data_IF_004265220523
#
_entry.id   IF_004265220523
#
_cell.length_a   1.000
_cell.length_b   1.000
_cell.length_c   1.000
_cell.angle_alpha   90.00
_cell.angle_beta   90.00
_cell.angle_gamma   90.00
#
_symmetry.space_group_name_H-M   'P 1'
#
loop_
_entity.id
_entity.type
_entity.pdbx_description
1 polymer ?
#
# COMPACT_ATOMS: atom_id res chain seq x y z
N UNK A 1 9.74 -0.34 -21.99
CA UNK A 1 9.37 -0.28 -21.46
C UNK A 1 8.78 0.72 -20.56
N UNK A 2 7.94 1.72 -20.15
CA UNK A 2 7.47 3.19 -19.67
C UNK A 2 6.60 1.92 -18.26
N UNK A 3 7.48 1.87 -17.14
CA UNK A 3 7.01 1.40 -15.95
C UNK A 3 5.38 2.01 -16.04
N UNK A 4 4.03 1.56 -15.71
CA UNK A 4 2.70 1.86 -15.53
C UNK A 4 3.47 1.96 -14.07
N UNK A 5 2.76 3.33 -13.49
CA UNK A 5 3.29 3.75 -11.82
C UNK A 5 2.55 2.79 -11.00
N UNK A 6 2.87 1.59 -10.66
CA UNK A 6 2.22 0.80 -9.63
C UNK A 6 2.24 1.45 -8.33
N UNK A 7 2.57 3.01 -8.29
CA UNK A 7 2.36 3.56 -6.50
C UNK A 7 0.93 4.46 -6.69
N UNK A 8 0.17 4.91 -7.47
CA UNK A 8 -0.41 5.31 -7.21
C UNK A 8 -1.53 5.05 -6.24
N UNK A 9 -1.59 3.68 -5.90
CA UNK A 9 -2.74 2.77 -4.86
C UNK A 9 -2.59 3.71 -3.60
N UNK A 10 -1.56 3.79 -2.91
CA UNK A 10 -1.27 4.15 -1.51
C UNK A 10 -2.29 5.74 -1.36
N UNK A 11 -2.02 6.27 -2.24
CA UNK A 11 -2.71 7.95 -2.34
C UNK A 11 -4.34 7.77 -2.69
N UNK A 12 -5.09 6.93 -3.14
CA UNK A 12 -6.26 6.62 -3.13
C UNK A 12 -6.51 6.10 -1.70
N UNK A 13 -6.27 4.87 -1.19
CA UNK A 13 -6.58 4.10 0.37
C UNK A 13 -6.14 5.62 1.30
N UNK A 14 -5.41 7.00 1.25
CA UNK A 14 -5.20 7.76 2.08
C UNK A 14 -6.48 8.79 1.64
N UNK A 15 -7.38 9.24 0.28
CA UNK A 15 -7.50 10.02 0.38
C UNK A 15 -9.42 9.27 0.84
N UNK A 16 -9.49 7.84 0.66
CA UNK A 16 -10.58 7.12 1.22
C UNK A 16 -10.62 7.30 2.67
N UNK A 17 -9.16 7.57 3.15
CA UNK A 17 -9.25 7.41 4.58
C UNK A 17 -9.73 9.21 5.21
N UNK A 18 -9.22 10.14 4.26
CA UNK A 18 -10.11 11.96 4.33
C UNK A 18 -11.67 11.34 4.33
N UNK A 19 -11.95 10.63 3.34
CA UNK A 19 -13.56 10.79 3.33
C UNK A 19 -14.33 10.25 4.44
N UNK A 20 -13.67 9.39 5.42
CA UNK A 20 -14.14 8.28 6.67
C UNK A 20 -14.72 9.38 7.35
N UNK A 21 -13.96 10.52 7.32
CA UNK A 21 -14.14 11.48 8.20
C UNK A 21 -15.12 12.72 7.60
N UNK A 22 -15.59 12.72 6.50
CA UNK A 22 -16.60 13.49 6.12
C UNK A 22 -17.80 12.96 4.95
N UNK A 23 -17.61 11.99 4.85
CA UNK A 23 -18.91 11.15 3.71
C UNK A 23 -19.41 9.72 4.49
N UNK A 24 -20.50 9.89 4.32
CA UNK A 24 -21.37 8.24 4.82
C UNK A 24 -20.67 7.01 4.41
N UNK A 25 -20.02 7.49 2.89
CA UNK A 25 -19.55 6.60 2.33
C UNK A 25 -17.90 5.87 2.38
N UNK A 26 -17.39 6.74 3.07
CA UNK A 26 -16.13 6.68 3.56
C UNK A 26 -15.54 5.20 4.09
N UNK A 27 -16.56 4.80 4.93
CA UNK A 27 -16.01 3.73 5.47
C UNK A 27 -15.50 2.59 4.81
N UNK A 28 -16.86 2.28 3.78
CA UNK A 28 -17.02 1.46 2.71
C UNK A 28 -15.89 1.49 1.58
N UNK A 29 -15.29 3.04 1.16
CA UNK A 29 -14.33 3.17 0.26
C UNK A 29 -12.63 2.30 1.25
N UNK A 30 -12.81 2.85 2.34
CA UNK A 30 -11.59 2.74 2.90
C UNK A 30 -11.66 0.88 3.09
N UNK A 31 -12.10 0.54 3.72
CA UNK A 31 -12.65 -0.83 3.56
C UNK A 31 -12.03 -1.65 2.20
N UNK A 32 -12.97 -1.16 1.19
CA UNK A 32 -12.86 -1.98 -0.03
C UNK A 32 -10.99 -1.51 -0.02
N UNK A 33 -10.67 -0.53 -0.49
CA UNK A 33 -9.35 0.13 -0.96
C UNK A 33 -8.29 -0.63 -0.37
N UNK A 34 -8.57 -0.72 1.34
CA UNK A 34 -7.70 -1.67 1.78
C UNK A 34 -7.44 -3.18 1.17
N UNK A 35 -8.58 -3.64 1.38
CA UNK A 35 -8.38 -4.96 0.74
C UNK A 35 -7.75 -4.86 -0.96
N UNK A 36 -8.39 -4.36 -1.51
CA UNK A 36 -7.57 -4.17 -3.14
C UNK A 36 -6.16 -4.01 -3.29
N UNK A 37 -5.77 -2.85 -2.41
CA UNK A 37 -4.14 -2.57 -2.09
C UNK A 37 -3.52 -4.09 -1.41
N UNK A 38 -3.96 -4.63 -0.33
CA UNK A 38 -3.54 -5.81 0.10
C UNK A 38 -3.47 -6.38 -0.72
N UNK A 39 -4.13 -7.29 -1.23
CA UNK A 39 -4.18 -7.75 -2.38
C UNK A 39 -3.82 -8.07 -3.56
N UNK A 40 -3.45 -6.46 -3.74
CA UNK A 40 -2.38 -6.42 -5.03
C UNK A 40 -0.72 -6.00 -4.10
N UNK A 41 -0.61 -5.88 -3.23
CA UNK A 41 0.97 -6.11 -2.48
C UNK A 41 1.57 -7.53 -2.61
N UNK A 42 -0.04 -8.41 -2.00
CA UNK A 42 0.29 -10.12 -2.08
C UNK A 42 0.87 -10.17 -3.46
N UNK A 43 0.31 -10.06 -4.52
CA UNK A 43 0.77 -10.52 -5.98
C UNK A 43 1.49 -9.76 -6.74
N UNK A 44 1.97 -8.51 -5.96
CA UNK A 44 3.54 -8.08 -6.52
C UNK A 44 4.40 -8.76 -5.40
N UNK A 45 4.45 -9.00 -4.65
CA UNK A 45 5.54 -10.16 -3.47
C UNK A 45 5.78 -11.73 -4.63
N UNK A 46 4.22 -11.77 -5.34
CA UNK A 46 4.54 -13.03 -6.30
C UNK A 46 5.21 -13.00 -7.48
N UNK A 47 4.96 -11.75 -7.80
CA UNK A 47 5.69 -11.09 -9.28
C UNK A 47 7.23 -11.25 -9.32
N UNK A 48 7.35 -10.67 -8.16
CA UNK A 48 9.04 -10.11 -7.49
C UNK A 48 9.26 -11.50 -7.54
N UNK A 49 8.87 -12.42 -6.82
CA UNK A 49 9.96 -14.03 -6.57
C UNK A 49 9.61 -14.40 -8.18
N UNK A 50 8.72 -14.52 -9.51
CA UNK A 50 8.59 -14.91 -9.92
C UNK A 50 9.76 -14.39 -10.91
N UNK A 51 9.92 -13.12 -11.26
CA UNK A 51 10.89 -12.49 -11.48
C UNK A 51 12.20 -12.46 -11.09
N UNK A 52 12.66 -13.01 -9.90
CA UNK A 52 14.23 -13.43 -9.33
C UNK A 52 14.26 -14.73 -9.76
N UNK A 53 13.49 -16.04 -9.34
CA UNK A 53 13.51 -17.18 -9.47
C UNK A 53 13.53 -17.99 -10.42
N UNK A 54 12.61 -17.82 -11.36
CA UNK A 54 12.51 -18.47 -12.46
C UNK A 54 13.26 -17.38 -13.81
N UNK A 55 12.86 -15.87 -13.78
CA UNK A 55 13.16 -15.08 -14.42
C UNK A 55 15.01 -14.45 -14.07
N UNK A 56 15.58 -14.80 -13.22
CA UNK A 56 17.31 -14.48 -12.89
C UNK A 56 17.63 -12.92 -12.32
N UNK A 57 16.47 -12.27 -12.27
CA UNK A 57 16.36 -10.88 -12.16
C UNK A 57 16.85 -10.85 -10.36
N UNK A 58 16.90 -9.74 -10.02
CA UNK A 58 17.63 -9.57 -8.63
C UNK A 58 16.77 -9.59 -7.61
N UNK A 59 16.64 -9.93 -6.40
CA UNK A 59 16.33 -10.44 -5.04
C UNK A 59 15.94 -9.31 -4.24
N UNK A 60 16.75 -8.02 -4.90
CA UNK A 60 15.83 -6.90 -4.24
C UNK A 60 14.62 -6.30 -4.21
N UNK A 61 13.90 -6.80 -5.00
CA UNK A 61 12.16 -6.41 -5.60
C UNK A 61 10.93 -7.13 -4.53
N UNK A 62 12.21 -8.06 -4.06
CA UNK A 62 10.81 -8.95 -3.15
C UNK A 62 11.16 -8.39 -1.83
N UNK A 63 12.64 -7.91 -1.58
CA UNK A 63 12.70 -6.88 -0.23
C UNK A 63 11.52 -6.22 0.08
N UNK A 64 11.76 -5.10 -0.98
CA UNK A 64 11.17 -4.26 -1.02
C UNK A 64 9.61 -4.19 -0.89
N UNK A 65 8.96 -5.42 -1.95
CA UNK A 65 7.79 -5.90 -2.11
C UNK A 65 7.34 -6.68 -0.70
N UNK A 66 7.64 -7.57 -0.05
CA UNK A 66 7.79 -7.78 1.25
C UNK A 66 7.91 -6.82 2.35
N UNK A 67 8.84 -5.99 2.49
CA UNK A 67 8.50 -4.62 3.35
C UNK A 67 7.17 -4.27 3.26
N UNK A 68 6.86 -3.84 1.95
CA UNK A 68 5.43 -3.21 1.79
C UNK A 68 4.49 -3.84 2.75
N UNK A 69 4.30 -5.22 2.03
CA UNK A 69 3.06 -6.11 2.55
C UNK A 69 2.94 -5.80 3.86
N UNK A 70 4.63 -5.94 4.76
CA UNK A 70 4.56 -6.26 6.27
C UNK A 70 3.77 -4.67 6.64
N UNK A 71 4.41 -4.02 6.23
CA UNK A 71 3.30 -2.43 6.78
C UNK A 71 2.03 -2.19 6.16
N UNK A 72 1.87 -3.04 5.42
CA UNK A 72 0.55 -2.76 4.77
C UNK A 72 -0.50 -3.83 6.36
N UNK A 73 0.20 -5.18 6.19
CA UNK A 73 -0.31 -6.17 7.44
C UNK A 73 -1.07 -5.38 8.60
N UNK A 74 0.41 -4.76 9.04
CA UNK A 74 0.43 -3.87 10.64
C UNK A 74 -0.72 -2.84 10.24
N UNK A 75 -0.73 -2.11 8.85
CA UNK A 75 -2.21 -1.08 9.01
C UNK A 75 -3.35 -1.31 9.06
N UNK A 76 -3.52 -2.98 8.57
CA UNK A 76 -4.95 -3.50 8.79
C UNK A 76 -5.06 -3.73 9.97
N UNK A 77 -4.40 -4.22 10.81
CA UNK A 77 -4.24 -4.75 12.28
C UNK A 77 -4.64 -3.80 12.65
N UNK A 78 -4.24 -2.54 12.93
CA UNK A 78 -4.33 -1.30 14.14
C UNK A 78 -5.44 -1.02 13.04
N UNK A 79 -6.07 -0.96 12.04
CA UNK A 79 -7.61 -0.49 11.52
C UNK A 79 -8.80 -1.17 11.94
N UNK A 80 -8.29 -2.51 12.31
CA UNK A 80 -9.46 -3.57 12.77
C UNK A 80 -9.05 -3.10 14.34
N UNK A 81 -8.28 -3.51 15.11
CA UNK A 81 -8.03 -2.77 16.19
C UNK A 81 -8.38 -1.49 17.11
N UNK A 82 -9.17 -0.48 15.93
CA UNK A 82 -9.31 0.60 16.11
C UNK A 82 -8.07 1.35 17.26
N UNK A 83 -6.59 1.69 16.23
CA UNK A 83 -5.79 2.02 17.31
C UNK A 83 -5.11 3.15 16.33
N UNK A 84 -6.07 4.51 16.13
CA UNK A 84 -6.19 5.34 15.06
C UNK A 84 -4.52 6.16 15.67
N UNK A 85 -4.22 6.63 16.86
CA UNK A 85 -2.70 7.05 17.19
C UNK A 85 -1.70 6.26 16.68
N UNK A 86 -1.88 5.61 15.81
CA UNK A 86 -0.24 4.67 15.33
C UNK A 86 -0.99 4.47 14.22
N UNK A 87 -1.98 4.28 13.67
CA UNK A 87 -2.41 4.21 12.53
C UNK A 87 -2.77 4.78 11.41
N UNK A 88 -3.44 6.11 11.50
CA UNK A 88 -2.91 7.28 11.29
C UNK A 88 -1.67 7.46 10.92
N UNK A 89 -0.56 7.94 11.59
CA UNK A 89 0.47 8.52 11.68
C UNK A 89 1.12 7.76 10.49
N UNK A 90 1.37 6.40 11.01
CA UNK A 90 1.99 5.28 9.67
C UNK A 90 1.64 5.51 8.40
N UNK A 91 -0.10 5.88 8.11
CA UNK A 91 -1.07 6.17 6.84
C UNK A 91 -0.13 7.38 6.26
N UNK A 92 0.14 8.11 6.95
CA UNK A 92 0.27 9.77 6.70
C UNK A 92 1.58 9.65 6.32
N UNK A 93 2.44 9.19 6.38
CA UNK A 93 4.18 8.58 6.65
C UNK A 93 4.32 7.75 5.29
N UNK A 94 3.45 6.85 4.96
CA UNK A 94 3.48 5.75 3.50
C UNK A 94 2.69 6.60 2.38
N UNK A 95 1.89 7.27 2.92
CA UNK A 95 1.36 8.42 1.23
C UNK A 95 2.51 9.63 1.04
N UNK A 96 2.70 10.28 2.41
CA UNK A 96 4.04 10.89 1.86
C UNK A 96 5.08 10.42 1.30
N UNK A 97 5.86 9.21 1.40
CA UNK A 97 6.79 8.86 0.94
C UNK A 97 6.21 8.52 -0.49
N UNK A 98 4.92 7.75 -0.53
CA UNK A 98 4.64 7.59 -2.07
C UNK A 98 4.68 8.78 -3.00
N UNK A 99 4.10 10.18 -2.22
CA UNK A 99 4.27 11.39 -3.19
C UNK A 99 5.28 11.05 -3.40
N UNK A 100 6.26 11.38 -2.50
CA UNK A 100 7.92 12.24 -2.40
C UNK A 100 8.41 11.05 -3.65
N UNK A 101 7.82 9.90 -3.98
CA UNK A 101 8.40 9.13 -4.91
C UNK A 101 8.44 9.45 -6.90
N UNK A 102 6.72 9.71 -6.29
CA UNK A 102 5.62 10.01 -7.24
C UNK A 102 6.38 11.34 -7.92
N UNK A 103 6.56 12.57 -6.95
CA UNK A 103 7.13 13.63 -7.61
C UNK A 103 8.93 13.66 -7.83
N UNK A 104 8.99 12.66 -7.61
CA UNK A 104 10.80 12.51 -8.56
C UNK A 104 10.81 11.55 -9.62
N UNK A 105 9.67 11.22 -10.20
CA UNK A 105 9.27 10.85 -11.89
C UNK A 105 9.22 11.83 -12.84
#
# INVERSE_FOLDING_TARGET
MRTASWWERPSLQAISAGLLLTASYGETLHSVGARVMYGAAMLYVLAAVLAWKPGGGSPRPILHASGFLALASVQVVLGIAHVPSVHLPLGVLMFGLSVLVLARV
#
